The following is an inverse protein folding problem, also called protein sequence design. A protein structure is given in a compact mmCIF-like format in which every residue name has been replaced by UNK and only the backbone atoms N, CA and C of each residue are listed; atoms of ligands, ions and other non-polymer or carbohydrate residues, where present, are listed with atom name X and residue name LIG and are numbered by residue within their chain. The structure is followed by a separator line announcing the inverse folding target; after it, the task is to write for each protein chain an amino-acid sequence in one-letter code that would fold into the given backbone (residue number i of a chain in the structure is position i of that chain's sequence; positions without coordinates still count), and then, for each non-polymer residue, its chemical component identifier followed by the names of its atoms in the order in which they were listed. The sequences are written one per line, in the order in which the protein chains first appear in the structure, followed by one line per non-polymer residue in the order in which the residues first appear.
data_IF_922369479715
#
_entry.id   IF_922369479715
#
_cell.length_a   1.000
_cell.length_b   1.000
_cell.length_c   1.000
_cell.angle_alpha   90.00
_cell.angle_beta   90.00
_cell.angle_gamma   90.00
#
_symmetry.space_group_name_H-M   'P 1'
#
loop_
_entity.id
_entity.type
_entity.pdbx_description
1 polymer ?
#
# COMPACT_ATOMS: atom_id res chain seq x y z
N UNK A 1 11.10 28.07 -7.59
CA UNK A 1 11.90 26.97 -7.58
C UNK A 1 11.20 25.46 -7.94
N UNK A 2 11.75 24.91 -9.42
CA UNK A 2 11.39 23.58 -9.97
C UNK A 2 11.40 22.54 -8.99
N UNK A 3 10.83 21.40 -8.30
CA UNK A 3 10.75 20.67 -7.69
C UNK A 3 10.39 19.23 -8.31
N UNK A 4 11.24 18.20 -8.40
CA UNK A 4 10.77 16.78 -9.06
C UNK A 4 11.01 16.30 -7.66
N UNK A 5 9.84 14.84 -7.89
CA UNK A 5 9.71 14.24 -6.65
C UNK A 5 9.48 12.59 -7.28
N UNK A 6 10.20 11.75 -6.31
CA UNK A 6 10.42 10.83 -6.34
C UNK A 6 10.05 9.74 -5.55
N UNK A 7 8.57 9.19 -5.64
CA UNK A 7 7.68 8.29 -4.81
C UNK A 7 7.71 6.88 -4.89
N UNK A 8 8.06 6.15 -3.87
CA UNK A 8 8.54 4.96 -3.56
C UNK A 8 8.31 4.42 -2.19
N UNK A 9 7.85 3.32 -2.34
CA UNK A 9 6.64 2.55 -0.80
C UNK A 9 5.26 2.49 -1.45
N UNK A 10 4.87 2.32 0.07
CA UNK A 10 3.34 2.03 -0.31
C UNK A 10 2.68 3.43 -0.13
N UNK A 11 0.80 3.13 -0.26
CA UNK A 11 0.25 4.01 -0.32
C UNK A 11 0.49 5.47 0.81
N UNK A 12 0.15 5.11 2.08
CA UNK A 12 0.60 5.73 2.94
C UNK A 12 1.54 6.86 2.57
N UNK A 13 2.71 6.52 2.16
CA UNK A 13 4.24 7.23 1.98
C UNK A 13 3.60 8.58 0.40
N UNK A 14 2.75 7.73 -0.26
CA UNK A 14 2.39 8.23 -1.12
C UNK A 14 1.79 9.84 -0.63
N UNK A 15 0.53 9.31 0.06
CA UNK A 15 -0.42 10.32 0.48
C UNK A 15 0.05 11.36 1.26
N UNK A 16 1.77 10.88 2.39
CA UNK A 16 2.63 11.94 3.12
C UNK A 16 3.08 12.61 2.01
N UNK A 17 3.54 12.20 0.64
CA UNK A 17 4.06 13.42 -0.10
C UNK A 17 3.03 14.40 -0.90
N UNK A 18 1.93 13.83 -1.29
CA UNK A 18 1.14 14.38 -1.57
C UNK A 18 0.49 16.05 -0.61
N UNK A 19 1.06 15.97 0.42
CA UNK A 19 0.78 17.02 1.36
C UNK A 19 2.25 17.39 1.32
N UNK A 20 3.12 17.17 1.20
CA UNK A 20 4.47 17.83 0.96
C UNK A 20 4.43 18.73 -0.07
N UNK A 21 3.85 18.00 -1.10
CA UNK A 21 3.59 18.61 -2.83
C UNK A 21 2.91 19.82 -2.59
N UNK A 22 1.70 19.55 -2.05
CA UNK A 22 0.69 20.51 -1.30
C UNK A 22 1.37 22.08 -0.97
N UNK A 23 2.48 21.81 0.36
CA UNK A 23 2.58 22.74 1.16
C UNK A 23 3.82 23.50 -0.01
N UNK A 24 4.96 22.73 -0.64
CA UNK A 24 5.43 23.67 -1.79
C UNK A 24 5.20 24.33 -3.10
N UNK A 25 4.10 23.92 -3.43
CA UNK A 25 3.25 24.68 -4.59
C UNK A 25 2.43 25.89 -3.75
N UNK A 26 2.17 25.10 -2.32
CA UNK A 26 1.69 26.97 -1.81
C UNK A 26 2.21 27.87 -1.49
N UNK A 27 3.84 27.77 -1.53
CA UNK A 27 4.82 28.55 -1.03
C UNK A 27 5.41 28.83 -2.55
N UNK A 28 4.83 28.81 -3.55
CA UNK A 28 4.74 29.39 -4.95
C UNK A 28 6.05 28.49 -5.64
N UNK A 29 6.79 27.47 -5.40
CA UNK A 29 7.20 26.52 -5.69
C UNK A 29 6.44 25.75 -6.68
N UNK A 30 6.94 25.23 -7.99
CA UNK A 30 6.42 24.38 -9.15
C UNK A 30 7.25 22.93 -9.51
N UNK A 31 6.39 22.43 -9.60
CA UNK A 31 6.53 20.64 -10.29
C UNK A 31 6.92 20.59 -11.33
N UNK A 32 8.22 19.87 -11.51
CA UNK A 32 8.45 19.41 -13.08
C UNK A 32 8.73 17.75 -13.05
N UNK A 33 8.46 17.24 -13.60
CA UNK A 33 8.70 15.55 -14.37
C UNK A 33 10.23 15.09 -14.44
N UNK A 34 10.68 15.77 -15.20
CA UNK A 34 12.00 15.56 -15.65
C UNK A 34 12.82 16.86 -14.55
N UNK A 35 13.60 15.14 -13.79
CA UNK A 35 14.73 15.30 -12.74
C UNK A 35 16.05 16.05 -13.68
N UNK A 36 16.05 16.35 -14.52
CA UNK A 36 17.58 17.08 -15.07
C UNK A 36 16.86 18.88 -15.07
N UNK A 37 15.93 19.08 -14.95
CA UNK A 37 15.40 20.44 -14.87
C UNK A 37 14.95 20.95 -13.25
N UNK A 38 14.87 20.08 -12.31
CA UNK A 38 14.54 20.03 -11.33
C UNK A 38 16.17 21.31 -10.13
N UNK A 39 15.85 22.12 -9.84
CA UNK A 39 16.03 22.53 -8.67
C UNK A 39 15.87 21.87 -7.14
N UNK A 40 15.25 21.20 -7.13
CA UNK A 40 15.46 20.10 -5.81
C UNK A 40 14.66 19.10 -6.03
N UNK A 41 15.32 17.86 -5.88
CA UNK A 41 14.75 16.58 -5.91
C UNK A 41 14.03 16.40 -4.85
N UNK A 42 13.51 15.98 -4.43
CA UNK A 42 12.48 15.46 -3.26
C UNK A 42 11.94 13.72 -3.26
N UNK A 43 13.10 12.83 -2.83
CA UNK A 43 13.51 11.55 -2.49
C UNK A 43 11.82 10.83 -1.92
N UNK A 44 11.04 10.28 -1.71
CA UNK A 44 10.20 10.15 -0.75
C UNK A 44 10.22 8.80 -0.71
N UNK A 45 11.16 7.91 0.32
CA UNK A 45 11.45 6.63 0.44
C UNK A 45 10.69 5.47 1.19
N UNK A 46 10.72 4.20 1.20
CA UNK A 46 10.70 2.96 1.44
C UNK A 46 11.65 2.56 2.18
N UNK A 47 11.55 2.25 3.52
CA UNK A 47 12.72 1.40 4.18
C UNK A 47 12.18 -0.13 5.15
N UNK A 48 11.08 -0.78 4.76
CA UNK A 48 10.69 -1.05 5.18
C UNK A 48 11.10 -2.59 5.55
N UNK A 49 11.39 -3.03 4.02
CA UNK A 49 12.10 -4.67 3.64
C UNK A 49 13.37 -4.15 3.06
N UNK A 50 14.21 -5.66 2.71
CA UNK A 50 15.44 -4.77 1.78
C UNK A 50 15.61 -4.73 1.12
N UNK A 51 14.75 -5.40 -0.16
CA UNK A 51 15.04 -4.85 -1.56
C UNK A 51 13.57 -3.79 -1.70
N UNK A 52 13.59 -2.78 -0.95
CA UNK A 52 12.57 -1.47 -0.79
C UNK A 52 13.96 -0.65 -0.50
N UNK A 53 14.72 -1.01 0.72
CA UNK A 53 15.83 0.22 1.05
C UNK A 53 17.04 -0.03 -0.33
N UNK A 54 17.21 -1.29 -0.83
CA UNK A 54 18.09 -1.22 -2.17
C UNK A 54 17.26 -0.15 -2.84
N UNK A 55 16.12 -0.02 -3.56
CA UNK A 55 15.20 0.64 -4.27
C UNK A 55 15.76 2.15 -3.85
N UNK A 56 15.30 2.45 -2.39
CA UNK A 56 15.41 3.59 -2.09
C UNK A 56 16.77 4.19 -2.31
N UNK A 57 17.85 3.46 -1.86
CA UNK A 57 19.46 3.79 -2.28
C UNK A 57 19.50 4.00 -3.32
N UNK A 58 19.23 3.05 -4.59
CA UNK A 58 19.75 3.45 -5.80
C UNK A 58 18.94 4.34 -6.98
N UNK A 59 17.75 5.17 -5.99
CA UNK A 59 17.06 5.94 -6.35
C UNK A 59 17.75 7.29 -6.06
N UNK A 60 17.87 7.34 -4.50
CA UNK A 60 18.99 8.53 -3.51
C UNK A 60 20.24 8.77 -4.95
N UNK A 61 20.83 7.56 -4.95
CA UNK A 61 22.19 7.98 -5.47
C UNK A 61 21.72 8.42 -7.49
N UNK A 62 20.88 8.13 -8.10
CA UNK A 62 20.39 8.73 -9.30
C UNK A 62 20.12 9.86 -8.73
N UNK A 63 19.26 9.92 -8.25
CA UNK A 63 19.04 11.70 -8.42
C UNK A 63 20.38 12.58 -7.96
N UNK A 64 21.35 11.75 -6.68
CA UNK A 64 22.51 12.93 -6.91
C UNK A 64 23.48 12.91 -7.82
N UNK A 65 23.48 11.80 -9.00
CA UNK A 65 24.13 11.64 -9.66
C UNK A 65 23.74 13.41 -10.84
N UNK A 66 22.85 13.80 -10.61
CA UNK A 66 22.27 15.04 -11.67
C UNK A 66 22.96 16.24 -10.78
N UNK A 67 23.61 16.30 -9.89
CA UNK A 67 24.58 17.36 -9.43
C UNK A 67 25.83 16.99 -10.09
N UNK A 68 26.04 16.11 -11.28
CA UNK A 68 27.79 16.47 -12.18
C UNK A 68 27.01 17.71 -13.23
N UNK A 69 25.50 17.65 -14.02
CA UNK A 69 25.45 18.30 -14.55
C UNK A 69 24.61 19.84 -14.06
N UNK A 70 24.13 20.03 -13.20
CA UNK A 70 23.96 21.37 -12.11
C UNK A 70 24.23 21.18 -10.68
N UNK A 71 25.54 21.96 -10.41
CA UNK A 71 25.88 21.88 -9.24
C UNK A 71 25.15 22.27 -8.31
N UNK A 72 24.03 23.00 -8.22
CA UNK A 72 23.35 23.83 -7.53
C UNK A 72 22.23 22.85 -6.79
N UNK A 73 21.41 21.94 -8.00
CA UNK A 73 20.54 21.27 -7.75
C UNK A 73 20.55 20.63 -6.11
N UNK A 74 19.74 20.73 -4.87
CA UNK A 74 19.62 20.03 -3.96
C UNK A 74 18.90 18.65 -3.83
N UNK A 75 19.52 17.79 -2.98
CA UNK A 75 18.95 16.36 -2.71
C UNK A 75 18.05 16.26 -1.56
N UNK A 76 16.86 16.12 -1.14
CA UNK A 76 16.06 16.06 -0.17
C UNK A 76 15.73 14.42 -0.11
N UNK A 77 16.28 13.66 1.02
CA UNK A 77 15.57 12.52 1.52
C UNK A 77 14.88 12.32 2.41
N UNK A 78 13.43 11.75 2.11
CA UNK A 78 12.35 11.83 3.30
C UNK A 78 12.17 10.46 3.00
N UNK A 79 10.78 9.88 4.18
CA UNK A 79 9.75 9.02 4.15
C UNK A 79 10.43 7.71 5.36
N UNK A 80 10.08 6.25 5.32
CA UNK A 80 10.57 5.63 6.19
C UNK A 80 11.92 5.54 6.23
N UNK A 81 12.73 5.13 5.20
CA UNK A 81 14.45 5.01 5.22
C UNK A 81 14.88 6.62 5.88
N UNK A 82 14.72 7.30 5.58
CA UNK A 82 15.18 8.69 6.72
C UNK A 82 14.97 8.75 7.89
N UNK A 83 13.49 8.12 8.02
CA UNK A 83 13.04 8.51 9.81
C UNK A 83 14.08 7.20 9.85
N UNK A 84 14.70 5.60 9.83
CA UNK A 84 14.77 4.47 10.43
C UNK A 84 16.58 4.93 10.07
N UNK A 85 17.35 5.32 9.15
CA UNK A 85 18.56 5.47 9.00
C UNK A 85 18.98 6.54 9.09
N UNK A 86 18.12 7.66 9.59
CA UNK A 86 19.23 8.95 10.29
C UNK A 86 20.89 9.56 9.40
N UNK A 87 21.29 9.13 10.21
CA UNK A 87 23.11 9.46 10.61
C UNK A 87 23.94 8.86 9.26
N UNK A 88 23.16 7.42 9.03
CA UNK A 88 23.96 6.06 7.97
C UNK A 88 23.55 7.04 6.78
N UNK A 89 22.49 7.67 6.41
CA UNK A 89 22.37 8.16 5.03
C UNK A 89 23.12 9.78 4.67
N UNK A 90 23.71 10.54 5.86
CA UNK A 90 24.16 11.04 5.67
C UNK A 90 25.63 10.96 5.65
N UNK A 91 25.95 9.89 6.44
CA UNK A 91 27.51 9.28 6.70
C UNK A 91 27.98 8.76 5.56
N UNK A 92 27.35 8.25 4.30
CA UNK A 92 27.32 7.24 3.26
C UNK A 92 26.98 7.59 2.02
N UNK A 93 26.10 8.87 2.08
CA UNK A 93 25.82 9.16 0.81
C UNK A 93 25.88 11.44 1.28
N UNK A 94 27.24 11.61 1.44
CA UNK A 94 27.48 12.83 1.42
C UNK A 94 27.03 14.04 0.26
N UNK A 95 26.72 13.40 -0.58
CA UNK A 95 25.99 13.75 -2.13
C UNK A 95 24.40 14.69 -1.39
N UNK A 96 23.88 14.12 -0.37
CA UNK A 96 22.82 14.23 0.21
C UNK A 96 22.47 15.82 1.06
N UNK A 97 21.68 16.70 0.79
CA UNK A 97 21.73 17.83 1.41
C UNK A 97 20.51 17.98 2.49
N UNK A 98 19.97 17.78 2.32
CA UNK A 98 19.04 17.21 3.48
C UNK A 98 18.02 15.81 3.92
N UNK A 99 18.47 15.31 4.99
CA UNK A 99 17.15 14.31 5.13
C UNK A 99 16.79 14.51 6.24
N UNK A 100 15.58 14.09 6.25
CA UNK A 100 13.75 14.66 6.35
C UNK A 100 13.24 13.17 7.00
N UNK A 101 12.82 13.55 8.57
CA UNK A 101 12.24 12.45 8.90
C UNK A 101 10.40 12.66 8.59
N UNK A 102 9.95 11.78 8.83
CA UNK A 102 8.09 11.21 8.57
C UNK A 102 7.54 12.83 9.50
N UNK A 103 7.85 12.86 10.17
CA UNK A 103 7.35 14.04 11.85
C UNK A 103 7.80 15.27 11.03
N UNK A 104 8.45 15.44 10.35
CA UNK A 104 9.21 16.57 9.78
C UNK A 104 8.43 17.21 8.06
N UNK A 105 7.56 16.31 8.09
CA UNK A 105 6.72 16.48 6.92
C UNK A 105 6.63 18.01 6.93
N UNK A 106 5.88 18.36 7.34
CA UNK A 106 4.97 19.66 7.19
C UNK A 106 6.03 20.99 7.06
N UNK A 107 7.61 20.92 7.71
CA UNK A 107 8.43 21.95 7.61
C UNK A 107 9.31 21.78 6.20
N UNK A 108 8.30 20.99 4.98
CA UNK A 108 9.55 20.74 3.68
C UNK A 108 9.49 22.40 3.00
N UNK A 109 8.84 23.23 3.09
CA UNK A 109 9.05 24.79 2.21
C UNK A 109 10.23 24.76 3.19
N UNK A 110 10.56 25.26 4.60
CA UNK A 110 11.43 25.94 5.05
C UNK A 110 12.66 25.22 5.19
N UNK A 111 12.53 23.89 4.45
CA UNK A 111 13.56 22.81 4.72
C UNK A 111 14.83 23.64 3.26
N UNK A 112 13.47 23.79 2.18
CA UNK A 112 14.17 24.19 1.07
C UNK A 112 14.60 25.80 1.13
N UNK A 113 13.74 26.40 1.89
CA UNK A 113 14.41 27.83 1.82
C UNK A 113 16.19 27.75 2.85
N UNK A 114 15.98 27.27 3.77
CA UNK A 114 17.09 26.76 4.73
C UNK A 114 18.35 26.09 3.39
N UNK A 115 18.20 25.40 2.70
CA UNK A 115 19.44 24.72 1.57
C UNK A 115 19.50 25.87 0.91
N UNK A 116 18.72 27.05 0.53
CA UNK A 116 18.91 27.96 -0.91
C UNK A 116 19.53 28.94 -0.02
N UNK A 117 19.77 29.26 1.64
CA UNK A 117 19.79 30.06 2.09
C UNK A 117 21.68 29.45 2.20
N UNK A 118 22.01 28.85 2.32
CA UNK A 118 23.43 28.44 2.12
C UNK A 118 24.15 27.55 3.14
N UNK A 119 22.68 26.96 4.04
CA UNK A 119 22.92 26.05 4.86
C UNK A 119 22.92 24.22 3.90
N UNK A 120 23.90 23.32 4.68
CA UNK A 120 24.13 21.94 4.12
C UNK A 120 24.02 20.92 5.02
N UNK A 121 23.37 19.70 4.81
CA UNK A 121 23.61 18.59 5.18
C UNK A 121 22.39 19.11 6.63
N UNK A 122 21.41 19.21 6.50
CA UNK A 122 20.01 19.59 7.10
C UNK A 122 19.52 18.25 7.50
N UNK A 123 19.57 18.17 9.22
CA UNK A 123 18.11 16.90 9.76
C UNK A 123 17.16 18.03 9.91
N UNK A 124 16.30 16.81 9.67
CA UNK A 124 15.01 17.55 10.78
C UNK A 124 14.72 16.35 10.82
N UNK A 125 13.87 16.07 12.47
CA UNK A 125 13.42 15.00 12.82
C UNK A 125 12.42 15.45 13.96
N UNK A 126 11.52 15.53 13.61
CA UNK A 126 10.00 15.15 14.85
C UNK A 126 9.76 14.12 15.51
N UNK A 127 8.80 13.93 16.65
CA UNK A 127 8.30 13.06 17.41
C UNK A 127 7.34 12.66 16.31
N UNK A 128 6.95 10.93 17.10
CA UNK A 128 6.57 10.55 16.29
C UNK A 128 5.18 10.69 16.62
N UNK A 129 4.85 11.27 17.94
CA UNK A 129 3.20 11.47 17.92
C UNK A 129 3.14 12.93 16.90
N UNK A 130 3.70 13.18 16.55
CA UNK A 130 3.90 14.83 15.38
C UNK A 130 3.98 14.34 13.84
N UNK A 131 3.29 12.91 13.61
CA UNK A 131 3.36 12.37 12.35
C UNK A 131 1.83 13.17 11.86
N UNK A 132 1.68 13.48 10.36
CA UNK A 132 0.83 14.38 9.93
C UNK A 132 -0.39 13.20 9.65
N UNK A 133 -1.74 13.06 10.28
CA UNK A 133 -2.37 11.81 10.19
C UNK A 133 -3.02 12.37 8.38
N UNK A 134 -2.70 13.80 7.90
CA UNK A 134 -3.43 14.31 6.95
C UNK A 134 -3.23 15.40 6.68
N UNK A 135 -4.14 16.36 6.28
CA UNK A 135 -3.79 17.85 5.75
C UNK A 135 -4.75 18.04 4.04
N UNK A 136 -4.73 19.33 3.53
CA UNK A 136 -4.90 19.58 2.16
C UNK A 136 -3.41 19.05 1.36
N UNK A 137 -3.59 18.54 0.16
CA UNK A 137 -2.69 18.04 -0.21
C UNK A 137 -3.09 17.57 -1.83
N UNK A 138 -2.49 17.14 -2.86
CA UNK A 138 -2.54 17.53 -4.16
C UNK A 138 -2.90 15.86 -4.43
N UNK A 139 -3.22 15.58 -5.14
CA UNK A 139 -3.94 14.09 -5.69
C UNK A 139 -2.71 13.60 -6.24
N UNK A 140 -1.68 12.94 -6.30
CA UNK A 140 -0.78 12.05 -6.83
C UNK A 140 -0.88 11.17 -7.89
N UNK A 141 -2.33 10.33 -7.36
CA UNK A 141 -2.60 9.04 -8.12
C UNK A 141 -3.46 9.72 -9.04
N UNK A 142 -3.99 8.91 -10.53
CA UNK A 142 -4.41 8.80 -11.54
C UNK A 142 -5.69 10.05 -10.97
N UNK A 143 -6.65 10.52 -11.59
CA UNK A 143 -7.42 11.34 -10.58
C UNK A 143 -9.39 10.44 -10.56
N UNK A 144 -9.18 9.39 -11.05
CA UNK A 144 -10.35 8.67 -10.69
C UNK A 144 -10.34 7.55 -9.79
N UNK A 145 -9.08 7.59 -8.53
CA UNK A 145 -8.80 6.60 -7.52
C UNK A 145 -8.07 7.84 -6.54
N UNK A 146 -8.18 7.14 -5.25
CA UNK A 146 -7.34 8.34 -4.23
C UNK A 146 -7.44 7.32 -2.94
N UNK A 147 -5.87 6.98 -2.54
CA UNK A 147 -5.70 6.76 -1.25
C UNK A 147 -6.68 7.77 -0.15
N UNK A 148 -7.03 7.20 0.81
CA UNK A 148 -7.91 8.11 2.10
C UNK A 148 -7.06 7.24 3.44
N UNK A 149 -5.98 8.04 4.07
CA UNK A 149 -4.77 7.59 5.06
C UNK A 149 -6.21 7.80 6.28
N UNK A 150 -6.38 6.86 7.22
CA UNK A 150 -7.32 7.16 7.81
C UNK A 150 -7.00 7.19 9.78
N UNK A 151 -5.42 6.41 9.71
CA UNK A 151 -4.28 6.37 10.73
C UNK A 151 -3.46 6.28 10.66
N UNK A 152 -2.59 6.48 11.31
CA UNK A 152 -0.87 6.23 11.39
C UNK A 152 -0.61 5.56 12.38
N UNK A 153 1.04 4.89 12.16
CA UNK A 153 1.34 3.51 13.38
C UNK A 153 0.47 2.47 13.33
N UNK A 154 1.01 1.38 14.74
CA UNK A 154 0.66 0.13 15.01
C UNK A 154 0.70 -0.63 15.88
N UNK A 155 -0.38 -0.93 16.72
CA UNK A 155 0.03 -2.07 17.79
C UNK A 155 0.59 -3.09 17.90
N UNK A 156 0.26 -3.81 16.83
CA UNK A 156 0.07 -5.13 16.55
C UNK A 156 1.38 -5.48 16.67
N UNK A 157 2.84 -5.03 16.84
CA UNK A 157 3.74 -5.41 17.78
C UNK A 157 4.27 -6.64 16.69
N UNK A 158 4.02 -7.32 15.82
CA UNK A 158 4.03 -8.27 14.93
C UNK A 158 6.05 -8.49 15.08
N UNK A 159 6.52 -9.89 15.14
CA UNK A 159 7.54 -9.89 15.57
C UNK A 159 8.66 -9.56 14.50
N UNK A 160 8.53 -9.65 13.17
CA UNK A 160 9.12 -9.77 11.47
C UNK A 160 8.99 -7.89 11.38
N UNK A 161 8.03 -7.49 11.92
CA UNK A 161 8.07 -5.76 11.49
C UNK A 161 8.70 -4.61 12.05
N UNK A 162 8.94 -4.02 11.33
CA UNK A 162 9.49 -2.92 11.97
C UNK A 162 8.82 -1.57 11.68
N UNK A 163 7.65 -1.56 11.45
CA UNK A 163 6.55 -0.42 11.60
C UNK A 163 6.04 0.41 12.90
N UNK A 164 6.22 -0.20 14.11
CA UNK A 164 5.96 0.58 15.32
C UNK A 164 7.31 0.88 15.55
N UNK A 165 8.56 0.96 15.41
CA UNK A 165 9.79 1.63 15.52
C UNK A 165 9.87 2.95 14.69
N UNK A 166 9.59 2.71 13.30
CA UNK A 166 9.34 3.53 12.27
C UNK A 166 8.54 4.66 12.25
N UNK A 167 6.90 4.11 12.38
CA UNK A 167 6.16 5.22 12.66
C UNK A 167 4.92 5.42 13.87
N UNK A 168 5.58 4.92 14.96
CA UNK A 168 4.99 5.01 16.39
C UNK A 168 3.95 3.89 16.56
N UNK A 169 3.06 4.35 17.64
CA UNK A 169 1.62 3.45 18.07
C UNK A 169 0.89 4.16 17.08
N UNK A 170 0.01 3.62 17.01
CA UNK A 170 -1.74 3.70 16.64
C UNK A 170 -2.41 5.21 17.07
N UNK A 171 -2.26 5.69 16.07
CA UNK A 171 -3.26 7.41 16.18
C UNK A 171 -4.02 7.38 15.00
N UNK A 172 -5.25 7.50 15.07
CA UNK A 172 -6.53 7.36 14.45
C UNK A 172 -6.54 8.82 14.33
N UNK A 173 -7.02 8.89 12.54
CA UNK A 173 -7.21 10.31 12.40
C UNK A 173 -9.03 10.62 12.91
N UNK A 174 -8.86 12.07 13.07
CA UNK A 174 -10.56 12.27 13.53
C UNK A 174 -11.50 12.15 12.05
N UNK A 175 -13.19 11.55 12.69
CA UNK A 175 -13.43 10.79 11.73
C UNK A 175 -14.00 11.88 10.79
N UNK A 176 -14.48 13.46 11.23
CA UNK A 176 -15.24 14.07 10.60
C UNK A 176 -14.03 14.96 9.28
N UNK A 177 -12.60 14.95 9.64
CA UNK A 177 -11.48 15.25 8.87
C UNK A 177 -11.47 14.17 7.89
N UNK A 178 -11.72 12.54 8.34
CA UNK A 178 -11.42 11.85 7.09
C UNK A 178 -12.90 11.73 5.67
N UNK A 179 -14.14 12.22 6.28
CA UNK A 179 -15.30 12.49 5.69
C UNK A 179 -14.99 13.97 4.75
N UNK A 180 -14.60 14.80 5.20
CA UNK A 180 -14.19 16.10 4.74
C UNK A 180 -13.07 15.53 3.45
N UNK A 181 -12.31 15.06 3.89
CA UNK A 181 -11.48 14.64 3.12
C UNK A 181 -12.05 13.74 1.80
N UNK A 182 -12.56 13.12 2.13
CA UNK A 182 -13.23 12.13 1.40
C UNK A 182 -14.32 12.97 0.48
N UNK A 183 -14.93 13.96 0.89
CA UNK A 183 -15.91 14.91 -0.14
C UNK A 183 -15.20 15.77 -0.75
N UNK A 184 -13.95 16.19 -0.47
CA UNK A 184 -13.23 16.73 -1.18
C UNK A 184 -12.65 15.97 -2.36
N UNK A 185 -12.04 15.04 -2.25
CA UNK A 185 -11.51 13.90 -3.33
C UNK A 185 -12.94 13.70 -4.57
N UNK A 186 -14.14 13.60 -3.94
CA UNK A 186 -14.89 13.17 -4.99
C UNK A 186 -15.76 14.36 -5.43
N UNK A 187 -15.47 15.49 -5.01
CA UNK A 187 -15.61 17.35 -5.99
C UNK A 187 -14.35 16.94 -6.45
N UNK A 188 -12.92 16.79 -6.73
CA UNK A 188 -11.78 16.83 -7.74
C UNK A 188 -12.67 15.67 -8.69
N UNK A 189 -13.31 14.66 -8.48
CA UNK A 189 -13.98 13.53 -9.74
C UNK A 189 -13.37 11.82 -9.14
N UNK A 190 -13.08 12.17 -8.05
CA UNK A 190 -13.04 10.41 -7.69
C UNK A 190 -13.23 9.70 -7.40
N UNK A 191 -13.37 8.44 -7.84
CA UNK A 191 -14.25 7.14 -8.10
C UNK A 191 -14.57 6.19 -6.99
N UNK A 192 -12.38 6.34 -7.10
CA UNK A 192 -12.33 4.77 -6.04
C UNK A 192 -11.84 5.44 -4.69
N UNK A 193 -12.53 5.45 -3.47
CA UNK A 193 -11.44 5.73 -2.06
C UNK A 193 -11.14 4.27 -1.89
N UNK A 194 -9.46 4.15 -1.99
CA UNK A 194 -9.15 3.25 -1.06
C UNK A 194 -8.49 3.46 0.25
N UNK A 195 -9.16 3.37 1.35
CA UNK A 195 -9.12 3.33 2.77
C UNK A 195 -7.50 2.21 3.30
N UNK A 196 -6.37 3.24 3.53
CA UNK A 196 -5.10 3.06 3.99
C UNK A 196 -4.80 3.09 5.62
N UNK A 197 -4.35 2.19 6.18
CA UNK A 197 -3.49 2.85 7.16
C UNK A 197 -2.68 1.05 7.97
N UNK A 198 -1.82 1.50 8.55
CA UNK A 198 -1.11 0.24 9.03
C UNK A 198 -2.18 -1.29 9.51
N UNK A 199 -3.08 -0.56 10.23
CA UNK A 199 -4.11 -1.65 10.52
C UNK A 199 -5.34 -0.58 10.26
N UNK A 200 -6.15 -0.44 9.59
CA UNK A 200 -7.26 0.38 9.24
C UNK A 200 -8.31 -0.64 10.37
N UNK A 201 -8.07 -1.97 10.42
CA UNK A 201 -9.30 -2.34 11.53
C UNK A 201 -9.46 -1.93 12.83
N UNK A 202 -7.91 -1.76 12.87
CA UNK A 202 -7.72 -0.88 14.47
C UNK A 202 -8.33 0.30 14.82
N UNK A 203 -8.65 1.09 13.54
CA UNK A 203 -8.99 2.75 13.75
C UNK A 203 -10.38 2.66 14.71
N UNK A 204 -9.93 3.40 15.70
CA UNK A 204 -10.63 4.30 17.15
C UNK A 204 -10.33 3.66 18.24
N UNK A 205 -9.58 2.33 18.21
CA UNK A 205 -8.73 2.10 19.47
C UNK A 205 -8.49 2.58 20.31
N UNK A 206 -7.46 3.63 19.96
CA UNK A 206 -6.33 4.35 20.63
C UNK A 206 -7.66 5.60 21.28
N UNK A 207 -9.08 5.70 20.64
CA UNK A 207 -9.79 6.66 21.19
C UNK A 207 -10.82 5.75 22.63
N UNK A 208 -10.35 4.35 22.32
CA UNK A 208 -11.26 3.97 23.52
C UNK A 208 -12.43 3.10 22.24
N UNK A 209 -12.58 2.97 21.58
CA UNK A 209 -13.85 2.88 20.35
C UNK A 209 -13.41 2.20 19.42
N UNK A 210 -12.95 0.65 19.28
CA UNK A 210 -12.93 -0.52 18.57
C UNK A 210 -14.18 -0.59 17.56
N UNK A 211 -13.41 -0.91 16.38
CA UNK A 211 -14.76 -1.39 15.47
C UNK A 211 -15.19 0.11 14.80
N UNK A 212 -14.83 1.49 14.96
CA UNK A 212 -14.80 2.98 14.34
C UNK A 212 -15.01 3.05 13.27
N UNK A 213 -14.16 2.10 12.81
CA UNK A 213 -14.32 1.90 11.24
C UNK A 213 -15.80 1.41 10.52
N UNK A 214 -16.59 0.89 11.20
CA UNK A 214 -17.86 0.81 10.87
C UNK A 214 -18.45 1.95 10.42
N UNK A 215 -18.45 2.78 11.78
CA UNK A 215 -18.98 4.12 11.41
C UNK A 215 -18.54 5.11 10.50
N UNK A 216 -17.28 4.99 10.10
CA UNK A 216 -16.42 5.35 8.83
C UNK A 216 -17.35 5.18 7.72
N UNK A 217 -16.96 4.04 7.73
CA UNK A 217 -17.94 3.12 6.29
C UNK A 217 -19.11 3.77 6.05
N UNK A 218 -20.01 3.55 6.84
CA UNK A 218 -21.42 4.32 6.84
C UNK A 218 -21.48 5.62 6.64
N UNK A 219 -20.78 6.27 6.42
CA UNK A 219 -20.35 7.77 6.74
C UNK A 219 -19.99 7.99 5.25
N UNK A 220 -18.75 6.99 5.14
CA UNK A 220 -18.28 7.49 3.43
C UNK A 220 -19.23 6.78 2.42
N UNK A 221 -20.11 6.32 2.37
CA UNK A 221 -20.90 5.87 1.80
C UNK A 221 -21.54 6.58 1.06
N UNK A 222 -22.18 7.56 1.73
CA UNK A 222 -23.33 8.46 1.41
C UNK A 222 -22.74 9.93 0.79
N UNK A 223 -21.25 9.42 0.59
CA UNK A 223 -21.02 10.84 -0.30
C UNK A 223 -21.19 10.27 -1.75
N UNK A 224 -21.34 11.60 -2.33
CA UNK A 224 -21.90 11.22 -3.83
C UNK A 224 -20.57 11.92 -4.31
N UNK A 225 -20.43 10.53 -5.61
CA UNK A 225 -19.18 10.86 -6.68
C UNK A 225 -18.51 9.69 -6.66
N UNK A 226 -18.10 9.42 -5.04
CA UNK A 226 -17.51 7.87 -4.60
C UNK A 226 -18.37 6.69 -5.27
N UNK A 227 -18.10 6.06 -6.10
CA UNK A 227 -18.85 4.97 -6.11
C UNK A 227 -17.92 3.56 -5.65
N UNK A 228 -16.77 3.55 -5.70
CA UNK A 228 -16.17 2.38 -4.89
C UNK A 228 -15.64 2.68 -3.81
N UNK A 229 -15.43 1.70 -2.81
CA UNK A 229 -14.91 2.38 -1.27
C UNK A 229 -13.89 0.64 -1.31
N UNK A 230 -12.55 0.64 -1.35
CA UNK A 230 -12.10 -0.09 -1.25
C UNK A 230 -11.10 -0.39 0.38
N UNK A 231 -10.64 -1.61 1.01
CA UNK A 231 -10.12 -2.14 2.42
C UNK A 231 -9.18 -2.08 2.45
N UNK A 232 -7.84 -1.86 2.56
CA UNK A 232 -6.68 -2.70 2.55
C UNK A 232 -6.14 -2.94 3.86
N UNK A 233 -4.78 -4.05 3.86
CA UNK A 233 -4.08 -4.39 5.09
C UNK A 233 -5.09 -4.16 6.57
N UNK A 234 -6.49 -5.03 5.82
CA UNK A 234 -7.12 -5.84 7.54
C UNK A 234 -6.14 -6.58 7.84
N UNK A 235 -6.89 -6.45 8.75
CA UNK A 235 -5.90 -7.83 10.20
C UNK A 235 -7.44 -9.03 10.84
N UNK A 236 -6.90 -9.95 10.31
CA UNK A 236 -8.03 -11.18 10.76
C UNK A 236 -8.57 -11.43 11.81
N UNK A 237 -7.81 -11.32 12.95
CA UNK A 237 -8.65 -11.00 14.44
C UNK A 237 -9.59 -9.66 14.48
N UNK A 238 -9.44 -8.53 13.66
CA UNK A 238 -10.39 -7.82 13.71
C UNK A 238 -11.56 -7.57 12.76
N UNK A 239 -11.66 -8.93 12.25
CA UNK A 239 -13.10 -9.02 11.15
C UNK A 239 -13.89 -9.62 11.90
N UNK A 240 -14.74 -8.92 12.94
CA UNK A 240 -16.01 -8.87 13.77
C UNK A 240 -16.97 -9.01 12.72
N UNK A 241 -18.55 -9.91 13.49
CA UNK A 241 -19.92 -9.46 12.68
C UNK A 241 -20.22 -8.33 12.14
N UNK A 242 -20.05 -7.35 12.98
CA UNK A 242 -20.22 -6.22 12.67
C UNK A 242 -19.63 -5.72 11.87
N UNK A 243 -17.97 -5.66 11.77
CA UNK A 243 -17.42 -5.64 10.15
C UNK A 243 -18.08 -6.03 9.11
N UNK A 244 -18.38 -7.23 9.28
CA UNK A 244 -18.91 -8.14 7.89
C UNK A 244 -20.39 -7.51 7.76
N UNK A 245 -20.78 -6.93 8.32
CA UNK A 245 -22.48 -6.37 8.40
C UNK A 245 -21.98 -4.97 7.81
N UNK A 246 -21.29 -4.27 8.31
CA UNK A 246 -20.87 -2.78 7.78
C UNK A 246 -20.43 -3.05 6.35
N UNK A 247 -19.65 -3.76 5.50
CA UNK A 247 -19.21 -3.96 4.28
C UNK A 247 -20.52 -5.14 3.38
N UNK A 248 -21.49 -5.25 4.36
CA UNK A 248 -22.33 -5.77 3.28
C UNK A 248 -23.37 -4.48 3.20
N UNK A 249 -23.98 -3.71 4.14
CA UNK A 249 -24.62 -2.74 3.97
C UNK A 249 -24.32 -1.47 3.29
N UNK A 250 -23.17 -1.59 3.19
CA UNK A 250 -22.55 -0.39 2.79
C UNK A 250 -22.16 -0.44 0.73
N UNK A 251 -23.42 0.02 0.46
CA UNK A 251 -23.10 -0.91 -1.05
C UNK A 251 -22.00 -0.20 -2.24
N UNK A 252 -20.89 0.76 -1.83
CA UNK A 252 -20.14 1.06 -2.13
C UNK A 252 -19.02 0.48 -1.89
N UNK A 253 -19.25 0.01 -0.84
CA UNK A 253 -17.62 -1.00 -0.39
C UNK A 253 -17.61 -2.30 -0.90
N UNK A 254 -16.63 -2.30 -1.51
CA UNK A 254 -16.28 -3.73 -2.95
C UNK A 254 -16.63 -4.71 -2.15
N UNK A 255 -16.55 -5.89 -2.59
CA UNK A 255 -16.43 -7.07 -2.13
C UNK A 255 -15.19 -7.55 -2.33
N UNK A 256 -14.38 -6.72 -1.94
CA UNK A 256 -12.43 -7.25 -1.89
C UNK A 256 -12.33 -6.73 -0.68
N UNK A 257 -11.10 -7.54 0.17
CA UNK A 257 -10.84 -7.85 1.05
C UNK A 257 -9.10 -8.10 1.32
N UNK A 258 -8.27 -7.23 1.36
CA UNK A 258 -6.69 -7.36 1.91
C UNK A 258 -6.57 -7.63 2.94
N UNK A 259 -6.03 -9.10 3.72
CA UNK A 259 -6.07 -9.90 4.88
C UNK A 259 -4.97 -10.38 5.05
N UNK A 260 -3.79 -9.76 4.77
CA UNK A 260 -2.35 -10.50 5.12
C UNK A 260 -2.13 -11.33 6.74
N UNK A 261 -2.64 -12.51 6.58
CA UNK A 261 -2.62 -14.08 7.21
C UNK A 261 -1.03 -14.38 7.70
N UNK A 262 0.19 -13.89 7.34
CA UNK A 262 1.42 -14.09 6.90
C UNK A 262 1.84 -15.93 7.12
N UNK A 263 1.04 -16.30 7.75
CA UNK A 263 1.08 -18.30 7.77
C UNK A 263 0.10 -18.42 8.23
N UNK A 264 -0.19 -20.03 8.05
CA UNK A 264 -1.35 -20.58 8.57
C UNK A 264 -0.62 -21.67 10.30
N UNK A 265 0.29 -21.77 10.40
CA UNK A 265 0.82 -22.55 11.39
C UNK A 265 1.11 -22.31 12.71
N UNK A 266 0.10 -22.53 13.44
CA UNK A 266 -0.05 -22.20 15.03
C UNK A 266 1.38 -22.11 15.91
N UNK A 267 2.27 -22.57 15.58
CA UNK A 267 3.68 -22.36 16.35
C UNK A 267 4.27 -21.06 15.40
N UNK A 268 4.55 -21.17 14.40
CA UNK A 268 4.88 -19.79 13.76
C UNK A 268 4.25 -18.60 13.96
N UNK A 269 2.68 -18.62 13.77
CA UNK A 269 2.08 -17.29 14.00
C UNK A 269 2.16 -17.10 15.72
N UNK A 270 2.37 -17.86 16.91
CA UNK A 270 2.62 -17.37 17.59
C UNK A 270 3.99 -16.75 18.04
N UNK A 271 5.32 -17.18 17.38
CA UNK A 271 6.28 -16.71 16.99
C UNK A 271 6.29 -15.40 16.22
N UNK A 272 5.49 -15.42 15.26
CA UNK A 272 5.36 -13.94 14.81
C UNK A 272 4.54 -13.05 15.59
N UNK A 273 4.24 -13.15 16.70
CA UNK A 273 3.59 -12.94 17.69
C UNK A 273 1.60 -12.40 17.02
N UNK A 274 1.58 -13.10 15.91
CA UNK A 274 -0.18 -12.69 15.68
C UNK A 274 -0.64 -13.79 16.81
N UNK A 275 -2.31 -13.07 16.45
CA UNK A 275 -2.81 -13.39 17.87
C UNK A 275 -4.20 -14.61 17.20
N UNK A 276 -4.49 -14.79 16.18
CA UNK A 276 -4.74 -15.79 15.62
C UNK A 276 -4.39 -17.16 15.43
N UNK A 277 -4.84 -17.81 15.23
CA UNK A 277 -4.79 -19.80 15.01
C UNK A 277 -4.86 -20.45 13.48
N UNK A 278 -5.01 -20.97 13.33
CA UNK A 278 -5.31 -21.95 11.95
C UNK A 278 -6.54 -22.04 12.00
N UNK A 279 -7.52 -22.66 13.01
CA UNK A 279 -8.78 -22.59 12.89
C UNK A 279 -9.61 -21.19 13.11
N UNK A 280 -9.45 -20.41 13.35
CA UNK A 280 -9.89 -18.51 13.52
C UNK A 280 -9.77 -18.11 12.04
N UNK A 281 -8.54 -18.85 11.42
CA UNK A 281 -8.47 -18.42 9.93
C UNK A 281 -9.15 -18.77 9.31
N UNK A 282 -9.39 -20.25 9.30
CA UNK A 282 -10.49 -20.76 8.11
C UNK A 282 -11.96 -20.41 8.82
N UNK A 283 -12.08 -20.24 10.09
CA UNK A 283 -12.85 -19.72 10.36
C UNK A 283 -13.83 -18.27 9.95
N UNK A 284 -12.62 -17.02 9.69
CA UNK A 284 -13.00 -15.88 9.38
C UNK A 284 -13.09 -15.80 7.53
N UNK A 285 -12.31 -16.78 6.86
CA UNK A 285 -12.26 -17.00 5.92
C UNK A 285 -13.52 -17.09 5.55
N UNK A 286 -13.94 -18.71 6.07
CA UNK A 286 -15.40 -18.82 5.95
C UNK A 286 -16.61 -18.24 6.16
N UNK A 287 -16.66 -17.63 7.01
CA UNK A 287 -17.41 -16.65 7.24
C UNK A 287 -17.35 -15.40 6.42
N UNK A 288 -16.38 -14.43 5.78
CA UNK A 288 -16.39 -13.92 4.86
C UNK A 288 -17.34 -14.34 2.88
N UNK A 289 -16.50 -15.58 3.07
CA UNK A 289 -17.30 -16.27 1.71
C UNK A 289 -18.72 -16.29 1.86
N UNK A 290 -19.37 -16.65 3.53
CA UNK A 290 -20.50 -17.14 2.80
C UNK A 290 -21.41 -15.76 3.06
N UNK A 291 -21.31 -14.76 3.73
CA UNK A 291 -21.63 -12.87 4.06
C UNK A 291 -21.46 -12.54 3.51
N UNK A 292 -20.36 -12.42 2.46
CA UNK A 292 -20.78 -11.73 1.09
C UNK A 292 -19.93 -12.58 -0.20
N UNK A 293 -21.15 -13.04 -0.75
CA UNK A 293 -20.93 -13.70 -1.96
C UNK A 293 -20.06 -13.02 -3.30
N UNK A 294 -19.29 -13.39 -3.52
CA UNK A 294 -18.04 -13.08 -4.72
C UNK A 294 -17.18 -12.21 -4.30
N UNK A 295 -17.02 -12.24 -2.52
CA UNK A 295 -15.55 -11.49 -2.17
C UNK A 295 -14.36 -11.70 -2.76
N UNK A 296 -13.68 -10.69 -3.15
CA UNK A 296 -12.05 -11.23 -3.36
C UNK A 296 -11.21 -10.92 -2.19
N UNK A 297 -10.80 -11.92 -1.85
CA UNK A 297 -9.80 -12.22 -0.46
C UNK A 297 -8.19 -12.53 -1.28
N UNK A 298 -7.90 -10.63 -0.96
CA UNK A 298 -6.10 -10.91 -0.83
C UNK A 298 -5.73 -11.33 -0.09
N UNK A 299 -4.10 -11.55 0.52
CA UNK A 299 -3.86 -12.67 0.99
C UNK A 299 -1.96 -12.26 0.90
N UNK A 300 -1.12 -11.72 2.18
CA UNK A 300 0.31 -11.92 1.94
C UNK A 300 1.31 -12.93 2.84
N UNK A 301 1.57 -13.81 2.40
CA UNK A 301 2.42 -14.81 3.54
C UNK A 301 3.63 -14.63 3.44
N UNK A 302 4.27 -14.86 4.69
CA UNK A 302 5.78 -14.89 4.68
C UNK A 302 6.62 -16.53 4.85
N UNK A 303 7.28 -16.50 3.69
CA UNK A 303 8.19 -18.14 3.62
C UNK A 303 9.43 -18.22 4.48
N UNK A 304 9.51 -19.12 5.67
CA UNK A 304 11.17 -19.27 6.10
C UNK A 304 11.44 -18.42 7.23
N UNK A 305 10.17 -17.92 7.62
CA UNK A 305 10.70 -17.31 9.08
C UNK A 305 11.33 -18.80 9.95
N UNK A 306 12.08 -17.63 11.10
CA UNK A 306 12.95 -18.62 11.83
C UNK A 306 12.29 -19.38 12.47
N UNK A 307 12.88 -20.46 12.11
CA UNK A 307 12.22 -21.75 13.15
C UNK A 307 11.67 -22.66 12.44
N UNK A 308 10.86 -22.08 11.26
CA UNK A 308 10.24 -22.72 10.39
C UNK A 308 10.71 -24.22 9.57
N UNK A 309 9.90 -25.41 10.36
CA UNK A 309 9.86 -26.82 10.00
C UNK A 309 9.75 -27.02 8.28
N UNK A 310 10.32 -28.03 7.71
CA UNK A 310 9.93 -28.66 6.29
C UNK A 310 8.19 -28.82 6.59
N UNK A 311 8.00 -29.39 7.37
CA UNK A 311 6.55 -30.14 7.79
C UNK A 311 5.96 -28.26 8.28
N UNK A 312 6.21 -27.66 8.58
CA UNK A 312 5.09 -26.41 9.11
C UNK A 312 5.27 -25.92 6.99
N UNK A 313 6.41 -25.74 6.50
CA UNK A 313 6.23 -25.49 5.59
C UNK A 313 5.07 -26.06 4.63
N UNK A 314 5.21 -27.37 4.38
CA UNK A 314 4.30 -27.93 3.74
C UNK A 314 3.00 -27.86 4.06
N UNK A 315 2.66 -27.83 5.45
CA UNK A 315 1.28 -27.08 5.89
C UNK A 315 0.70 -25.82 5.52
N UNK A 316 1.75 -24.93 5.20
CA UNK A 316 1.57 -24.14 4.40
C UNK A 316 1.31 -24.12 3.21
N UNK A 317 2.30 -24.98 2.50
CA UNK A 317 1.98 -24.85 0.76
C UNK A 317 0.27 -25.75 0.52
N UNK A 318 -0.30 -26.41 1.43
CA UNK A 318 -1.68 -27.08 1.95
C UNK A 318 -2.64 -26.81 1.85
N UNK A 319 -2.47 -25.17 3.07
CA UNK A 319 -3.28 -24.32 3.41
C UNK A 319 -3.39 -23.83 2.67
N UNK A 320 -2.30 -23.00 1.45
CA UNK A 320 -2.82 -22.34 0.26
C UNK A 320 -3.84 -23.01 -0.79
N UNK A 321 -3.57 -24.50 -1.03
CA UNK A 321 -4.55 -25.32 -1.67
C UNK A 321 -5.62 -25.57 -1.30
N UNK A 322 -5.71 -25.50 -0.06
CA UNK A 322 -7.21 -25.59 0.43
C UNK A 322 -8.11 -23.97 0.26
N UNK A 323 -7.87 -23.47 0.53
CA UNK A 323 -8.11 -21.73 1.02
C UNK A 323 -8.30 -21.43 0.04
N UNK A 324 -7.55 -21.56 -1.50
CA UNK A 324 -8.06 -20.37 -2.67
C UNK A 324 -8.06 -19.34 -3.14
N UNK A 325 -7.19 -18.90 -1.98
CA UNK A 325 -6.92 -17.03 -2.30
C UNK A 325 -7.53 -16.73 -3.65
N UNK A 326 -8.09 -15.63 -4.13
CA UNK A 326 -8.21 -15.13 -5.22
C UNK A 326 -7.06 -14.31 -5.29
N UNK A 327 -6.39 -13.31 -4.55
CA UNK A 327 -5.24 -12.94 -4.78
C UNK A 327 -3.84 -13.69 -3.43
N UNK A 328 -2.79 -13.09 -3.83
CA UNK A 328 -1.81 -13.70 -2.94
C UNK A 328 -0.30 -13.64 -3.03
N UNK A 329 0.42 -13.06 -2.45
CA UNK A 329 1.79 -12.92 -2.50
C UNK A 329 2.52 -13.43 -0.96
N UNK A 330 3.71 -14.07 -1.62
CA UNK A 330 4.25 -15.02 -0.30
C UNK A 330 5.84 -14.27 -0.97
N UNK A 331 6.32 -13.82 0.49
CA UNK A 331 7.49 -13.21 0.54
C UNK A 331 8.97 -14.07 1.36
N UNK A 332 9.95 -14.27 1.15
CA UNK A 332 10.67 -14.71 1.76
C UNK A 332 11.17 -14.19 3.06
N UNK A 333 11.11 -14.54 4.36
CA UNK A 333 11.23 -14.16 5.39
C UNK A 333 12.85 -12.75 5.24
N UNK A 334 12.36 -11.12 5.77
CA UNK A 334 13.61 -10.37 5.74
C UNK A 334 14.18 -10.22 7.02
N UNK A 335 15.71 -10.47 7.98
CA UNK A 335 15.74 -10.35 8.68
C UNK A 335 15.59 -8.59 9.29
N UNK A 336 14.59 -8.22 9.47
CA UNK A 336 14.95 -6.28 9.55
C UNK A 336 15.43 -6.03 11.24
N UNK A 337 16.31 -5.20 10.95
CA UNK A 337 16.98 -4.62 11.94
C UNK A 337 16.15 -4.49 12.88
N UNK A 338 17.14 -4.35 14.36
CA UNK A 338 15.86 -4.02 15.14
C UNK A 338 14.56 -4.66 15.76
N UNK A 339 14.12 -5.95 14.80
CA UNK A 339 12.80 -6.87 14.97
C UNK A 339 13.16 -7.82 15.81
N UNK A 340 12.22 -8.13 16.69
CA UNK A 340 12.38 -9.62 17.45
C UNK A 340 12.63 -10.86 16.77
N UNK A 341 11.74 -10.63 15.57
CA UNK A 341 12.40 -11.99 14.43
C UNK A 341 13.55 -11.92 14.43
N UNK A 342 14.36 -10.91 14.02
CA UNK A 342 15.80 -10.75 13.59
C UNK A 342 16.74 -11.68 14.43
N UNK A 343 16.54 -11.78 15.75
CA UNK A 343 17.22 -12.11 16.78
C UNK A 343 16.94 -13.15 17.18
N UNK A 344 16.50 -14.14 16.65
CA UNK A 344 15.72 -15.40 17.34
C UNK A 344 16.96 -16.54 16.68
N UNK A 345 16.73 -17.23 17.41
CA UNK A 345 17.15 -18.17 16.85
C UNK A 345 16.55 -19.63 15.68
N UNK A 346 17.59 -20.22 15.18
CA UNK A 346 16.63 -21.36 13.81
C UNK A 346 16.76 -19.76 12.39
N UNK A 347 17.68 -19.10 12.47
CA UNK A 347 17.65 -18.48 10.83
C UNK A 347 17.84 -19.84 9.99
N UNK A 348 17.09 -19.44 8.80
CA UNK A 348 17.08 -20.04 7.57
C UNK A 348 17.76 -19.41 6.58
N UNK A 349 18.47 -20.29 5.81
CA UNK A 349 19.46 -19.88 4.68
C UNK A 349 18.19 -19.08 3.35
N UNK A 350 18.97 -18.03 3.25
CA UNK A 350 18.21 -17.07 2.14
C UNK A 350 17.77 -17.79 1.03
N UNK A 351 18.40 -19.05 0.52
CA UNK A 351 18.26 -19.72 -1.02
C UNK A 351 17.18 -20.82 -0.40
N UNK A 352 17.07 -21.13 1.17
CA UNK A 352 15.97 -21.59 1.13
C UNK A 352 14.53 -21.08 1.62
N UNK A 353 14.53 -19.58 2.26
CA UNK A 353 13.18 -19.20 2.12
C UNK A 353 13.31 -18.63 0.73
N UNK A 354 13.66 -17.92 -0.25
CA UNK A 354 13.40 -18.09 -1.45
C UNK A 354 12.85 -19.21 -2.12
N UNK A 355 13.24 -20.03 -2.30
CA UNK A 355 12.84 -21.80 -2.88
C UNK A 355 11.53 -21.49 -2.44
N UNK A 356 11.28 -21.49 -0.93
CA UNK A 356 9.84 -21.44 -0.42
C UNK A 356 8.99 -20.55 -0.61
N UNK A 357 9.32 -19.32 -0.69
CA UNK A 357 8.19 -18.37 -1.39
C UNK A 357 7.69 -18.51 -3.00
N UNK A 358 8.76 -19.16 -3.64
CA UNK A 358 9.01 -19.85 -5.53
C UNK A 358 7.68 -20.65 -5.04
N UNK A 359 7.84 -21.56 -4.49
CA UNK A 359 7.10 -22.85 -4.39
C UNK A 359 5.69 -22.38 -3.85
N UNK A 360 5.31 -21.72 -3.48
CA UNK A 360 4.37 -21.37 -2.63
C UNK A 360 3.28 -20.19 -4.24
N UNK A 361 4.05 -19.38 -4.61
CA UNK A 361 3.47 -18.37 -5.58
C UNK A 361 3.39 -19.26 -6.88
N UNK A 362 4.29 -20.31 -7.10
CA UNK A 362 3.75 -21.24 -8.06
C UNK A 362 2.86 -22.21 -8.19
N UNK A 363 2.24 -22.50 -6.85
CA UNK A 363 1.14 -22.75 -6.41
C UNK A 363 -0.35 -22.47 -6.81
N UNK A 364 -0.15 -20.60 -5.93
CA UNK A 364 -0.95 -19.46 -6.30
C UNK A 364 -1.23 -19.65 -7.67
N UNK A 365 -0.30 -19.52 -8.43
CA UNK A 365 -0.26 -19.46 -10.18
C UNK A 365 -1.22 -20.10 -10.59
N UNK A 366 -1.54 -21.31 -10.36
CA UNK A 366 -2.32 -22.60 -10.62
C UNK A 366 -3.74 -22.84 -10.42
N UNK A 367 -3.76 -21.60 -8.96
CA UNK A 367 -5.24 -21.56 -8.59
C UNK A 367 -5.63 -20.22 -9.53
N UNK A 368 -4.80 -19.18 -9.65
CA UNK A 368 -5.21 -17.67 -10.39
C UNK A 368 -5.50 -18.04 -11.25
N UNK A 369 -4.63 -18.84 -12.37
CA UNK A 369 -5.24 -19.28 -13.74
C UNK A 369 -6.65 -19.79 -13.94
N UNK A 370 -6.84 -21.22 -12.77
CA UNK A 370 -7.87 -21.90 -12.72
C UNK A 370 -9.35 -20.51 -12.60
N UNK A 371 -9.34 -19.93 -11.62
CA UNK A 371 -10.35 -18.78 -11.38
C UNK A 371 -10.34 -17.51 -12.06
N UNK A 372 -9.42 -17.44 -13.28
CA UNK A 372 -9.67 -16.14 -14.14
C UNK A 372 -10.28 -17.16 -15.45
N UNK A 373 -10.18 -18.29 -15.60
CA UNK A 373 -10.57 -18.88 -16.79
C UNK A 373 -11.79 -19.04 -16.51
N UNK A 374 -12.38 -18.79 -15.08
CA UNK A 374 -14.09 -19.31 -14.39
C UNK A 374 -14.30 -17.74 -14.94
N UNK A 375 -14.29 -16.90 -15.15
CA UNK A 375 -14.35 -15.49 -15.72
C UNK A 375 -14.75 -15.35 -17.12
N UNK A 376 -14.34 -15.83 -18.25
CA UNK A 376 -14.40 -15.99 -19.49
C UNK A 376 -16.19 -16.32 -19.76
N UNK A 377 -16.35 -15.78 -20.58
CA UNK A 377 -17.98 -15.80 -20.98
C UNK A 377 -18.73 -15.07 -20.01
N UNK A 378 -17.81 -14.45 -19.05
CA UNK A 378 -19.15 -13.40 -18.52
C UNK A 378 -19.03 -12.02 -18.78
N UNK A 379 -19.72 -11.10 -18.65
CA UNK A 379 -19.76 -10.16 -17.94
C UNK A 379 -19.33 -9.12 -17.35
N UNK A 380 -18.62 -8.26 -16.94
CA UNK A 380 -17.73 -7.71 -15.46
C UNK A 380 -18.09 -6.27 -15.99
N UNK A 381 -18.47 -5.67 -14.37
CA UNK A 381 -18.69 -4.13 -14.65
C UNK A 381 -16.74 -3.63 -14.21
N UNK A 382 -16.15 -2.48 -15.20
CA UNK A 382 -14.94 -2.63 -14.64
C UNK A 382 -15.12 -0.70 -14.84
N UNK A 383 -14.01 -0.29 -14.27
CA UNK A 383 -13.30 1.03 -14.24
C UNK A 383 -12.34 1.30 -14.99
N UNK A 384 -12.38 1.87 -16.12
CA UNK A 384 -11.26 2.37 -16.70
C UNK A 384 -10.13 2.89 -16.17
N UNK A 385 -9.02 2.66 -16.15
CA UNK A 385 -7.55 3.37 -15.64
C UNK A 385 -6.92 4.27 -16.32
N UNK A 386 -7.00 3.42 -17.77
CA UNK A 386 -6.14 4.13 -19.16
C UNK A 386 -6.00 3.33 -20.19
N UNK A 387 -5.20 3.83 -21.10
CA UNK A 387 -4.25 3.00 -22.13
C UNK A 387 -3.44 2.69 -22.31
N UNK A 388 -2.94 1.14 -22.44
CA UNK A 388 -1.82 0.47 -22.50
C UNK A 388 -0.93 1.32 -23.76
N UNK A 389 -0.17 2.19 -24.07
CA UNK A 389 0.42 2.77 -25.38
C UNK A 389 1.09 1.93 -26.20
N UNK A 390 1.72 0.52 -25.76
CA UNK A 390 2.57 -0.70 -25.70
C UNK A 390 1.53 -1.43 -26.89
N UNK A 391 0.41 -2.23 -25.94
CA UNK A 391 -0.20 -2.63 -26.84
C UNK A 391 -1.73 -2.12 -27.08
N UNK A 392 -1.78 -0.68 -27.08
CA UNK A 392 -3.38 -0.17 -27.21
C UNK A 392 -4.42 -0.40 -26.64
N UNK A 393 -4.32 -1.58 -25.67
CA UNK A 393 -5.39 -1.91 -24.91
C UNK A 393 -5.70 -0.76 -23.80
N UNK A 394 -7.20 -0.68 -23.59
CA UNK A 394 -7.64 -0.33 -22.32
C UNK A 394 -7.32 -0.61 -21.21
N UNK A 395 -6.77 -0.61 -20.19
CA UNK A 395 -6.48 -1.29 -18.71
C UNK A 395 -8.05 -0.46 -18.19
N UNK A 396 -8.38 -1.46 -17.60
CA UNK A 396 -9.76 -1.64 -16.31
C UNK A 396 -9.86 -2.29 -15.45
N UNK A 397 -10.20 -2.14 -14.16
CA UNK A 397 -10.32 -3.36 -13.07
C UNK A 397 -11.85 -3.67 -12.88
N UNK A 398 -11.88 -4.29 -12.41
CA UNK A 398 -13.14 -4.92 -11.22
C UNK A 398 -12.80 -4.23 -9.98
N UNK A 399 -14.09 -4.70 -9.40
CA UNK A 399 -14.24 -4.60 -8.24
C UNK A 399 -12.81 -5.52 -7.09
N UNK A 400 -12.92 -6.55 -7.86
CA UNK A 400 -12.12 -7.68 -7.27
C UNK A 400 -10.73 -7.00 -7.32
N UNK A 401 -9.75 -6.22 -8.35
CA UNK A 401 -8.61 -5.91 -8.05
C UNK A 401 -8.16 -4.15 -7.80
N UNK A 402 -7.39 -4.56 -7.08
CA UNK A 402 -6.43 -3.07 -6.41
C UNK A 402 -5.64 -2.67 -7.49
N UNK A 403 -6.06 -1.11 -7.44
CA UNK A 403 -4.75 -0.30 -8.33
C UNK A 403 -3.08 -0.74 -7.88
N UNK A 404 -2.47 -0.87 -9.06
CA UNK A 404 -1.09 -1.52 -8.71
C UNK A 404 -0.47 -2.40 -8.01
N UNK A 405 -1.84 -3.21 -7.66
CA UNK A 405 -1.32 -4.34 -6.84
C UNK A 405 -1.79 -5.46 -7.56
N UNK A 406 -2.69 -5.57 -8.15
CA UNK A 406 -3.58 -6.64 -9.06
C UNK A 406 -3.60 -6.60 -10.60
N UNK A 407 -4.32 -7.86 -11.04
CA UNK A 407 -4.00 -7.55 -12.39
C UNK A 407 -5.56 -6.69 -13.18
N UNK A 408 -5.31 -6.70 -14.61
CA UNK A 408 -6.13 -5.63 -14.97
C UNK A 408 -6.94 -6.83 -15.92
N UNK A 409 -8.28 -5.80 -16.41
CA UNK A 409 -9.13 -6.49 -17.49
C UNK A 409 -9.32 -5.50 -18.41
N UNK A 410 -8.00 -6.06 -19.54
CA UNK A 410 -7.52 -5.51 -20.47
C UNK A 410 -8.59 -5.63 -21.70
N UNK A 411 -9.08 -4.13 -22.34
CA UNK A 411 -10.13 -4.04 -23.19
C UNK A 411 -9.91 -3.67 -24.27
N UNK A 412 -10.73 -4.37 -25.63
CA UNK A 412 -10.36 -3.72 -27.01
C UNK A 412 -11.24 -3.07 -27.49
N UNK A 413 -11.63 -2.19 -27.38
CA UNK A 413 -12.87 -1.06 -28.21
C UNK A 413 -12.57 -0.20 -29.21
N UNK A 414 -13.50 -0.27 -30.07
CA UNK A 414 -13.45 0.31 -31.31
C UNK A 414 -14.24 1.88 -30.72
N UNK A 415 -14.70 2.44 -29.70
CA UNK A 415 -14.53 3.69 -29.57
C UNK A 415 -13.90 3.68 -28.17
N UNK A 416 -13.02 5.39 -28.13
CA UNK A 416 -12.57 5.33 -26.90
C UNK A 416 -13.71 5.15 -26.02
N UNK A 417 -12.41 4.67 -24.94
CA UNK A 417 -12.85 4.78 -23.55
C UNK A 417 -12.32 5.47 -22.82
N UNK A 418 -12.99 6.23 -21.64
CA UNK A 418 -12.26 7.56 -20.82
C UNK A 418 -12.14 6.97 -19.09
N UNK A 419 -10.47 7.53 -18.38
CA UNK A 419 -10.36 7.10 -17.63
C UNK A 419 -11.07 7.49 -16.07
N UNK A 420 -11.40 6.50 -15.68
CA UNK A 420 -12.69 6.88 -14.32
C UNK A 420 -14.22 6.64 -14.89
N UNK A 421 -14.41 6.67 -15.92
CA UNK A 421 -15.74 5.70 -16.59
C UNK A 421 -15.92 4.07 -16.30
N UNK A 422 -17.10 3.88 -16.03
CA UNK A 422 -17.57 2.46 -16.21
C UNK A 422 -17.71 1.84 -17.06
N UNK A 423 -17.19 0.95 -17.48
CA UNK A 423 -17.82 0.09 -18.38
C UNK A 423 -18.62 -1.12 -18.25
N UNK A 424 -19.66 -2.04 -19.06
CA UNK A 424 -19.97 -3.33 -18.90
C UNK A 424 -18.77 -4.13 -20.32
N UNK A 425 -18.12 -5.08 -19.53
CA UNK A 425 -16.84 -5.75 -20.53
C UNK A 425 -17.19 -7.12 -20.33
N UNK A 426 -17.92 -7.70 -21.60
CA UNK A 426 -17.81 -9.62 -21.94
C UNK A 426 -16.08 -9.94 -22.03
N UNK A 427 -15.69 -10.70 -20.82
CA UNK A 427 -14.44 -11.31 -20.61
C UNK A 427 -14.75 -12.71 -21.89
N UNK A 428 -13.15 -12.24 -23.17
CA UNK A 428 -12.84 -13.08 -24.16
C UNK A 428 -12.50 -14.08 -23.76
N UNK A 429 -11.05 -13.86 -22.88
CA UNK A 429 -9.92 -14.54 -22.65
C UNK A 429 -9.19 -14.32 -21.26
N UNK A 430 -8.26 -14.80 -21.07
CA UNK A 430 -7.72 -14.68 -19.80
C UNK A 430 -6.62 -15.58 -19.48
N UNK A 431 -5.17 -15.10 -19.08
CA UNK A 431 -4.10 -15.39 -18.34
C UNK A 431 -3.91 -15.75 -17.68
N UNK A 432 -2.57 -15.72 -16.78
CA UNK A 432 -2.03 -15.80 -15.12
C UNK A 432 -2.89 -14.68 -14.38
N UNK A 433 -3.06 -13.54 -14.55
CA UNK A 433 -3.36 -12.24 -14.05
C UNK A 433 -3.76 -11.91 -14.26
N UNK A 434 -4.70 -11.20 -16.07
CA UNK A 434 -5.41 -10.77 -16.27
C UNK A 434 -6.28 -11.30 -17.35
N UNK A 435 -7.00 -10.34 -17.51
CA UNK A 435 -8.35 -10.72 -18.36
C UNK A 435 -8.19 -9.83 -19.60
N UNK A 436 -9.06 -10.41 -20.70
CA UNK A 436 -9.10 -9.91 -21.85
C UNK A 436 -10.39 -9.65 -22.35
N UNK A 437 -11.05 -8.61 -23.07
CA UNK A 437 -12.58 -8.49 -23.45
C UNK A 437 -12.63 -7.43 -24.23
N UNK A 438 -14.00 -7.06 -24.51
CA UNK A 438 -14.48 -6.28 -25.45
C UNK A 438 -15.86 -6.10 -24.65
N UNK A 439 -16.28 -4.32 -24.92
CA UNK A 439 -17.40 -3.65 -24.18
C UNK A 439 -18.29 -4.34 -24.40
N UNK A 440 -19.01 -4.97 -23.94
CA UNK A 440 -20.44 -5.26 -23.86
C UNK A 440 -21.25 -4.67 -25.07
N UNK A 441 -21.96 -5.25 -25.26
CA UNK A 441 -23.05 -3.88 -26.35
C UNK A 441 -24.55 -4.25 -26.14
#
# INVERSE_FOLDING_TARGET
MKIACISLGCPKNQVDLDVMVHILLSAGHETVADLGEADVILVNTCGFIESAKTEAIENILEACSYKQANPNLKVIVTGCLAERYRSQIEEEIPEVDAVVGCASNKAIDSIVARLFNGEDHLESYGLKKDFPLGGKRVIGTPAHYAYLKIAEGCNNRCHYCAIPAIRGPLRSRDMADCVAEARWLAGEGVKELIIVAQDPTAYGEDWGKPGSICELLDKLNKINGIEWIRIMYAYPERITDEFIAAMKRNEKVVPYLDLPIQHCNDTILKNMNRRSNRAELLEVIGKLRREIPGITLRTTLIAGFPGETEEQFEDLCNFVKEVKFDRLGCFAYSAEENTVAAKMDGQIEQEVKDKRAELVMQIQTGIMAQKQAEKVGQTVHVLCDGIDEESGLYLCRTTGDAPEVDGNVCVSSEEPLYPGQFYDVLVDDSDLYDLYGTVAK
#
